data_IF_051866550568
#
_entry.id   IF_051866550568
#
_cell.length_a   1.000
_cell.length_b   1.000
_cell.length_c   1.000
_cell.angle_alpha   90.00
_cell.angle_beta   90.00
_cell.angle_gamma   90.00
#
_symmetry.space_group_name_H-M   'P 1'
#
loop_
_entity.id
_entity.type
_entity.pdbx_description
1 polymer ?
#
# COMPACT_ATOMS: atom_id res chain seq x y z
N UNK A 1 10.02 -44.95 10.14
CA UNK A 1 10.52 -45.14 8.61
C UNK A 1 9.15 -44.99 7.74
N UNK A 2 8.76 -44.01 7.14
CA UNK A 2 9.65 -42.43 6.10
C UNK A 2 8.15 -41.92 6.10
N UNK A 3 8.00 -40.59 6.56
CA UNK A 3 6.82 -39.95 6.16
C UNK A 3 7.61 -38.92 4.71
N UNK A 4 7.67 -39.33 3.45
CA UNK A 4 7.77 -38.29 2.59
C UNK A 4 7.34 -37.43 2.76
N UNK A 5 7.96 -36.11 2.69
CA UNK A 5 7.81 -34.79 2.43
C UNK A 5 6.95 -34.27 0.78
N UNK A 6 5.77 -33.74 0.71
CA UNK A 6 5.74 -33.65 -0.53
C UNK A 6 6.21 -32.35 -1.03
N UNK A 7 7.04 -32.25 -2.11
CA UNK A 7 8.02 -31.28 -2.64
C UNK A 7 7.47 -30.09 -3.15
N UNK A 8 8.05 -29.07 -2.39
CA UNK A 8 7.43 -27.30 -2.57
C UNK A 8 7.34 -27.57 -4.59
N UNK A 9 6.40 -27.21 -5.21
CA UNK A 9 6.79 -26.51 -6.55
C UNK A 9 6.74 -25.23 -6.30
N UNK A 10 7.74 -25.03 -6.35
CA UNK A 10 8.67 -23.46 -6.84
C UNK A 10 7.92 -23.44 -7.85
N UNK A 11 6.64 -22.16 -7.29
CA UNK A 11 5.85 -21.36 -8.33
C UNK A 11 7.17 -20.47 -9.13
N UNK A 12 7.14 -20.93 -10.28
CA UNK A 12 8.37 -20.26 -11.28
C UNK A 12 7.82 -18.46 -11.38
N UNK A 13 7.90 -17.71 -10.82
CA UNK A 13 7.64 -16.40 -11.01
C UNK A 13 8.52 -16.07 -11.95
N UNK A 14 7.04 -15.63 -13.38
CA UNK A 14 7.79 -15.21 -14.21
C UNK A 14 7.96 -13.72 -13.87
N UNK A 15 9.51 -13.56 -13.62
CA UNK A 15 9.52 -12.45 -13.85
C UNK A 15 9.57 -11.55 -15.08
N UNK A 16 8.29 -10.46 -15.22
CA UNK A 16 8.08 -9.67 -15.96
C UNK A 16 9.79 -9.04 -16.58
N UNK A 17 9.46 -8.56 -17.79
CA UNK A 17 10.79 -8.00 -18.09
C UNK A 17 11.04 -7.04 -17.38
N UNK A 18 12.52 -6.84 -16.41
CA UNK A 18 13.22 -5.48 -15.72
C UNK A 18 13.05 -4.34 -16.73
N UNK A 19 11.77 -3.79 -16.99
CA UNK A 19 11.59 -1.99 -17.33
C UNK A 19 12.65 -1.67 -16.80
N UNK A 20 13.88 -1.70 -16.06
CA UNK A 20 14.74 -0.64 -15.29
C UNK A 20 16.55 -1.25 -16.05
N UNK A 21 16.36 -1.78 -16.79
CA UNK A 21 17.60 -2.32 -17.24
C UNK A 21 17.83 -1.44 -18.86
N UNK A 22 16.91 -0.67 -19.18
CA UNK A 22 17.61 0.13 -20.58
C UNK A 22 17.99 1.62 -20.15
N UNK A 23 18.07 2.36 -18.95
CA UNK A 23 18.70 3.72 -18.67
C UNK A 23 20.19 3.24 -18.26
N UNK A 24 20.75 2.17 -18.37
CA UNK A 24 22.29 2.26 -17.69
C UNK A 24 23.19 2.23 -19.22
N UNK A 25 22.82 2.03 -20.46
CA UNK A 25 23.70 1.94 -21.51
C UNK A 25 23.94 2.70 -22.28
N UNK A 26 23.57 4.12 -22.02
CA UNK A 26 23.65 5.49 -23.32
C UNK A 26 25.05 5.92 -22.30
N UNK A 27 25.99 5.59 -21.63
CA UNK A 27 27.15 6.03 -20.65
C UNK A 27 27.84 5.55 -20.87
N UNK A 28 28.39 4.59 -21.65
CA UNK A 28 29.83 3.80 -21.41
C UNK A 28 30.40 4.25 -22.91
N UNK A 29 30.54 5.05 -23.17
CA UNK A 29 31.66 5.94 -24.33
C UNK A 29 32.33 6.53 -23.89
N UNK A 30 33.37 7.21 -23.18
CA UNK A 30 34.45 7.76 -23.35
C UNK A 30 33.96 8.91 -22.30
N UNK A 31 34.20 8.43 -20.80
CA UNK A 31 35.53 9.08 -19.79
C UNK A 31 36.77 8.84 -19.74
N UNK A 32 37.42 8.97 -20.79
CA UNK A 32 39.14 8.78 -20.27
C UNK A 32 39.20 10.18 -19.72
N UNK A 33 39.62 11.02 -18.89
CA UNK A 33 40.02 12.20 -18.60
C UNK A 33 41.25 12.18 -19.69
N UNK A 34 41.53 13.68 -20.73
CA UNK A 34 42.70 14.32 -21.63
C UNK A 34 43.57 14.11 -21.07
N UNK A 35 44.41 12.91 -20.78
CA UNK A 35 45.64 13.32 -20.35
C UNK A 35 46.41 13.99 -21.55
N UNK A 36 46.35 15.45 -21.02
CA UNK A 36 47.56 16.54 -21.72
C UNK A 36 48.71 16.10 -21.51
N UNK A 37 49.14 15.26 -21.91
CA UNK A 37 51.00 14.89 -22.29
C UNK A 37 51.22 14.90 -23.87
N UNK A 38 50.49 15.78 -24.51
CA UNK A 38 51.17 15.96 -25.64
C UNK A 38 51.67 17.30 -25.33
N UNK A 39 53.00 17.21 -25.29
CA UNK A 39 53.86 18.28 -25.46
C UNK A 39 53.21 19.23 -26.53
N UNK A 40 52.77 20.32 -25.40
CA UNK A 40 52.41 22.00 -26.42
C UNK A 40 53.99 22.33 -26.47
N UNK A 41 54.51 22.33 -27.35
CA UNK A 41 56.01 23.39 -27.27
C UNK A 41 55.28 24.47 -27.20
N UNK A 42 55.58 25.29 -26.08
CA UNK A 42 55.41 26.81 -26.29
C UNK A 42 55.51 27.63 -27.30
N UNK A 43 54.17 27.74 -27.68
CA UNK A 43 53.54 28.91 -28.63
C UNK A 43 54.21 29.85 -28.03
N UNK A 44 55.15 30.75 -28.63
CA UNK A 44 55.77 32.23 -28.23
C UNK A 44 54.87 32.57 -28.93
N UNK A 45 53.55 33.04 -28.55
CA UNK A 45 53.02 34.50 -28.69
C UNK A 45 53.70 36.11 -28.86
N UNK A 46 53.88 35.90 -29.93
CA UNK A 46 54.79 37.15 -29.71
C UNK A 46 53.78 38.59 -29.37
N UNK A 47 54.15 39.22 -28.40
CA UNK A 47 53.21 40.04 -27.94
C UNK A 47 53.13 41.09 -29.07
N UNK A 48 52.13 41.38 -29.62
CA UNK A 48 51.78 42.75 -30.80
C UNK A 48 52.07 43.99 -30.27
N UNK A 49 52.85 44.35 -30.68
CA UNK A 49 53.36 46.08 -29.80
C UNK A 49 51.92 46.79 -30.27
N UNK A 50 51.35 47.26 -29.13
CA UNK A 50 49.79 47.78 -29.44
C UNK A 50 50.59 49.59 -29.64
N UNK A 51 50.77 49.64 -30.97
CA UNK A 51 51.16 50.93 -31.46
C UNK A 51 50.84 52.43 -30.40
N UNK A 52 49.44 52.60 -30.55
CA UNK A 52 48.66 53.58 -29.83
C UNK A 52 48.71 53.83 -28.31
N UNK A 53 48.83 54.51 -27.69
CA UNK A 53 49.07 55.42 -26.86
C UNK A 53 47.51 55.76 -26.05
N UNK A 54 46.95 55.72 -26.89
CA UNK A 54 45.55 55.90 -26.07
C UNK A 54 44.77 54.12 -25.36
N UNK A 55 44.87 53.36 -26.50
CA UNK A 55 44.60 52.17 -26.58
C UNK A 55 45.26 51.16 -25.44
N UNK A 56 47.09 51.71 -25.13
CA UNK A 56 47.56 51.36 -23.65
C UNK A 56 46.84 51.86 -22.77
N UNK A 57 46.89 53.39 -22.83
CA UNK A 57 46.55 53.92 -21.46
C UNK A 57 44.82 53.16 -20.85
N UNK A 58 44.14 53.27 -21.81
CA UNK A 58 42.96 51.84 -21.44
C UNK A 58 43.36 50.85 -21.06
N UNK A 59 44.11 50.36 -21.91
CA UNK A 59 44.13 48.93 -20.93
C UNK A 59 44.73 48.72 -19.55
N UNK A 60 45.82 49.37 -19.76
CA UNK A 60 46.66 49.67 -18.16
C UNK A 60 45.55 49.87 -16.77
N UNK A 61 44.38 50.89 -17.79
CA UNK A 61 43.48 51.61 -16.68
C UNK A 61 42.30 50.16 -16.30
N UNK A 62 42.27 49.85 -17.12
CA UNK A 62 40.98 48.26 -17.26
C UNK A 62 41.82 47.28 -16.37
N UNK A 63 42.94 47.05 -16.58
CA UNK A 63 43.96 45.94 -15.59
C UNK A 63 44.14 46.49 -14.69
N UNK A 64 44.41 47.38 -14.18
CA UNK A 64 44.70 48.38 -13.05
C UNK A 64 43.20 47.85 -12.35
N UNK A 65 41.85 48.67 -12.99
CA UNK A 65 40.84 48.69 -12.71
C UNK A 65 40.18 46.97 -12.02
N UNK A 66 40.44 45.77 -12.81
CA UNK A 66 40.22 44.56 -12.33
C UNK A 66 41.05 43.75 -11.33
N UNK A 67 42.52 44.37 -11.18
CA UNK A 67 43.25 44.38 -10.25
C UNK A 67 42.81 44.59 -9.08
N UNK A 68 42.50 45.94 -9.06
CA UNK A 68 42.01 46.43 -7.68
C UNK A 68 40.68 45.78 -7.26
N UNK A 69 39.97 45.58 -8.06
CA UNK A 69 38.27 44.53 -7.81
C UNK A 69 39.00 43.49 -7.56
N UNK A 70 39.42 42.77 -8.06
CA UNK A 70 40.00 41.06 -7.04
C UNK A 70 40.28 41.33 -6.26
N UNK A 71 41.47 42.37 -6.22
CA UNK A 71 41.90 42.41 -4.38
C UNK A 71 41.28 42.92 -3.25
N UNK A 72 40.09 43.76 -3.94
CA UNK A 72 39.01 44.10 -3.04
C UNK A 72 37.99 42.60 -2.85
N UNK A 73 37.93 42.23 -3.78
CA UNK A 73 37.12 41.17 -3.52
C UNK A 73 38.10 40.06 -2.66
N UNK A 74 39.28 40.02 -2.91
CA UNK A 74 39.70 38.77 -2.09
C UNK A 74 40.29 39.48 -0.51
N UNK A 75 40.23 40.70 -0.53
CA UNK A 75 40.29 41.73 1.12
C UNK A 75 39.06 41.17 2.04
N UNK A 76 37.64 41.60 1.17
CA UNK A 76 36.63 41.25 1.48
C UNK A 76 36.08 40.12 1.64
N UNK A 77 36.04 39.26 0.95
CA UNK A 77 35.93 37.69 1.31
C UNK A 77 37.04 36.88 2.10
N UNK A 78 38.43 37.64 2.49
CA UNK A 78 39.10 37.28 3.95
C UNK A 78 38.74 37.57 5.28
N UNK A 79 37.82 38.43 5.21
CA UNK A 79 37.16 38.67 6.31
C UNK A 79 37.12 38.00 7.37
N UNK A 80 37.17 37.64 8.35
CA UNK A 80 36.34 36.50 9.41
C UNK A 80 35.40 37.27 9.49
N UNK A 81 34.46 38.42 9.41
CA UNK A 81 33.31 38.38 9.68
C UNK A 81 32.31 38.21 8.18
N UNK A 82 32.93 37.96 7.29
CA UNK A 82 31.87 37.44 5.84
C UNK A 82 31.91 36.21 6.17
N UNK A 83 33.39 35.60 6.70
CA UNK A 83 33.20 33.97 6.82
C UNK A 83 32.14 33.41 8.11
N UNK A 84 32.35 34.77 9.07
CA UNK A 84 31.44 34.25 9.69
C UNK A 84 30.00 33.87 9.57
N UNK A 85 29.68 35.20 9.15
CA UNK A 85 27.99 35.31 8.38
C UNK A 85 28.00 34.24 7.92
N UNK A 86 28.89 34.23 6.83
CA UNK A 86 28.54 32.88 5.72
C UNK A 86 28.25 31.20 6.55
N UNK A 87 29.10 31.17 7.59
CA UNK A 87 29.16 29.89 8.32
C UNK A 87 28.22 29.41 9.22
N UNK A 88 27.24 31.04 9.40
CA UNK A 88 25.92 31.17 10.27
C UNK A 88 24.57 30.72 9.34
N UNK A 89 24.76 31.37 7.95
CA UNK A 89 24.10 31.45 7.78
C UNK A 89 23.78 29.84 6.37
N UNK A 90 24.92 28.94 6.45
CA UNK A 90 25.45 27.67 6.08
C UNK A 90 24.42 26.58 7.30
N UNK A 91 24.59 27.32 8.45
CA UNK A 91 24.22 26.14 9.40
C UNK A 91 22.75 26.38 9.53
N UNK A 92 22.09 28.03 9.59
CA UNK A 92 20.68 28.26 9.67
C UNK A 92 20.19 27.40 8.32
N UNK A 93 20.60 27.37 7.30
CA UNK A 93 20.57 26.24 6.17
C UNK A 93 20.40 25.08 6.41
N UNK A 94 21.14 24.27 6.90
CA UNK A 94 21.43 23.24 7.18
C UNK A 94 19.82 22.74 8.74
N UNK A 95 19.83 23.51 9.24
CA UNK A 95 19.05 23.33 10.07
C UNK A 95 17.35 23.88 9.60
N UNK A 96 17.22 24.06 8.48
CA UNK A 96 15.80 23.84 7.99
C UNK A 96 15.60 22.91 7.27
N UNK A 97 17.24 22.68 6.41
CA UNK A 97 16.62 21.29 5.39
C UNK A 97 16.52 19.87 6.48
N UNK A 98 17.20 20.09 7.78
CA UNK A 98 16.88 18.74 8.86
C UNK A 98 15.49 18.83 9.45
N UNK A 99 14.85 20.19 9.60
CA UNK A 99 13.79 20.38 10.07
C UNK A 99 12.70 19.92 8.72
N UNK A 100 13.11 20.33 7.42
CA UNK A 100 12.06 19.85 6.53
C UNK A 100 11.82 18.50 6.02
N UNK A 101 13.26 17.69 5.83
CA UNK A 101 13.44 16.46 6.02
C UNK A 101 12.60 15.44 7.09
N UNK A 102 12.51 16.15 8.69
CA UNK A 102 12.06 15.47 9.56
C UNK A 102 10.47 15.56 9.39
N UNK A 103 9.51 16.73 9.00
CA UNK A 103 8.49 16.51 8.79
C UNK A 103 7.95 15.77 7.44
N UNK A 104 8.86 15.76 6.23
CA UNK A 104 8.23 15.13 5.30
C UNK A 104 8.99 13.48 5.54
N UNK A 105 9.90 13.22 6.72
CA UNK A 105 9.51 11.20 7.22
C UNK A 105 8.67 11.47 7.70
N UNK A 106 7.80 12.24 8.80
CA UNK A 106 6.59 12.19 9.74
C UNK A 106 5.60 12.23 8.73
N UNK A 107 5.49 12.67 7.82
CA UNK A 107 4.07 12.80 6.57
C UNK A 107 4.31 11.28 6.32
N UNK A 108 5.77 11.22 5.38
CA UNK A 108 5.05 9.77 5.01
C UNK A 108 5.32 8.62 5.60
N UNK A 109 5.75 8.53 7.17
CA UNK A 109 4.88 7.72 8.01
C UNK A 109 3.98 7.62 8.85
N UNK A 110 3.20 8.76 8.49
CA UNK A 110 1.39 9.27 8.79
C UNK A 110 0.66 8.40 7.70
N UNK A 111 1.40 8.89 6.03
CA UNK A 111 0.75 8.33 5.21
C UNK A 111 0.70 6.87 4.93
N UNK A 112 1.75 6.49 5.39
CA UNK A 112 2.18 4.85 5.42
C UNK A 112 1.16 4.12 6.23
N UNK A 113 1.45 4.45 7.72
CA UNK A 113 0.15 4.13 8.42
C UNK A 113 -1.21 3.89 8.11
N UNK A 114 -2.16 5.51 7.42
CA UNK A 114 -3.13 5.63 7.44
C UNK A 114 -3.44 4.66 5.98
N UNK A 115 -2.71 4.82 4.85
CA UNK A 115 -2.74 3.74 4.11
C UNK A 115 -2.97 1.99 4.52
N UNK A 116 -2.19 1.42 5.40
CA UNK A 116 -1.69 0.09 6.09
C UNK A 116 -3.24 -0.14 6.81
N UNK A 117 -4.08 0.80 7.55
CA UNK A 117 -5.16 0.78 7.89
C UNK A 117 -6.25 1.15 6.98
N UNK A 118 -6.12 1.34 5.63
CA UNK A 118 -7.49 1.74 4.81
C UNK A 118 -7.23 -0.11 4.56
N UNK A 119 -5.60 -0.76 4.21
CA UNK A 119 -5.99 -1.72 2.99
C UNK A 119 -6.51 -3.00 4.44
N UNK A 120 -6.23 -2.90 5.73
CA UNK A 120 -6.87 -3.62 6.42
C UNK A 120 -8.42 -3.59 6.72
N UNK A 121 -8.91 -2.38 6.98
CA UNK A 121 -10.21 -2.32 6.71
C UNK A 121 -10.91 -3.07 5.71
N UNK A 122 -10.67 -2.69 4.59
CA UNK A 122 -10.82 -2.82 3.33
C UNK A 122 -10.65 -4.64 2.78
N UNK A 123 -9.83 -5.60 4.19
CA UNK A 123 -9.71 -6.70 3.60
C UNK A 123 -10.49 -7.58 4.79
N UNK A 124 -10.81 -6.87 5.96
CA UNK A 124 -11.84 -7.27 6.81
C UNK A 124 -13.46 -7.17 6.66
N UNK A 125 -13.51 -6.11 5.26
CA UNK A 125 -14.79 -6.00 5.02
C UNK A 125 -15.10 -6.90 3.97
N UNK A 126 -13.91 -7.46 3.15
CA UNK A 126 -14.43 -8.54 2.07
C UNK A 126 -14.58 -9.85 2.75
N UNK A 127 -14.14 -9.80 3.77
CA UNK A 127 -13.60 -11.04 4.81
C UNK A 127 -15.50 -11.33 4.94
N UNK A 128 -15.62 -10.52 5.78
CA UNK A 128 -17.62 -10.07 6.30
C UNK A 128 -17.95 -10.59 5.33
N UNK A 129 -17.98 -9.61 3.57
CA UNK A 129 -18.58 -10.21 2.97
C UNK A 129 -19.41 -11.56 2.23
N UNK A 130 -17.61 -12.21 2.43
CA UNK A 130 -17.59 -13.48 2.14
C UNK A 130 -17.69 -14.36 3.24
N UNK A 131 -17.75 -14.23 4.25
CA UNK A 131 -18.26 -15.20 5.43
C UNK A 131 -19.59 -15.07 5.28
N UNK A 132 -20.28 -13.65 5.10
CA UNK A 132 -21.44 -13.28 5.18
C UNK A 132 -21.86 -14.26 3.81
N UNK A 133 -21.83 -14.11 2.89
CA UNK A 133 -21.82 -15.00 1.73
C UNK A 133 -22.25 -16.54 1.94
N UNK A 134 -20.79 -17.24 2.64
CA UNK A 134 -20.89 -18.30 3.18
C UNK A 134 -21.93 -18.76 4.19
N UNK A 135 -22.54 -18.07 4.89
CA UNK A 135 -23.04 -18.16 5.88
C UNK A 135 -25.02 -18.75 4.81
N UNK A 136 -25.00 -17.79 4.35
CA UNK A 136 -26.55 -17.73 3.48
C UNK A 136 -26.28 -18.95 2.41
N UNK A 137 -25.12 -19.65 1.60
CA UNK A 137 -24.71 -20.89 1.01
C UNK A 137 -25.16 -22.33 2.06
N UNK A 138 -24.42 -21.85 3.42
CA UNK A 138 -24.36 -23.13 4.14
C UNK A 138 -25.85 -23.42 4.79
N UNK A 139 -26.89 -22.03 5.19
CA UNK A 139 -27.74 -21.90 5.05
C UNK A 139 -28.80 -22.69 4.43
N UNK A 140 -28.38 -22.50 3.20
CA UNK A 140 -29.63 -23.46 1.82
C UNK A 140 -29.13 -24.52 1.83
N UNK A 141 -28.00 -24.83 1.81
CA UNK A 141 -27.45 -26.12 1.77
C UNK A 141 -28.32 -27.28 2.92
N UNK A 142 -27.84 -26.58 4.12
CA UNK A 142 -28.46 -27.34 5.67
C UNK A 142 -29.53 -27.67 5.36
N UNK A 143 -31.29 -26.34 4.83
CA UNK A 143 -32.06 -26.61 4.57
C UNK A 143 -32.59 -27.41 3.79
N UNK A 144 -31.92 -27.93 2.53
CA UNK A 144 -31.86 -28.46 0.89
C UNK A 144 -31.79 -30.41 2.02
N UNK A 145 -30.35 -30.77 2.88
CA UNK A 145 -30.23 -31.44 3.25
C UNK A 145 -31.35 -31.76 4.43
N UNK A 146 -31.72 -30.83 5.24
CA UNK A 146 -32.67 -31.34 6.16
C UNK A 146 -33.96 -31.57 5.47
N UNK A 147 -34.79 -30.89 4.10
CA UNK A 147 -35.50 -31.42 3.36
C UNK A 147 -35.80 -33.16 2.71
N UNK A 148 -34.29 -33.55 2.34
CA UNK A 148 -34.10 -34.75 2.13
C UNK A 148 -34.35 -35.64 2.92
N UNK A 149 -33.73 -35.42 4.37
CA UNK A 149 -33.56 -36.38 5.93
C UNK A 149 -35.04 -36.25 6.40
N UNK A 150 -35.75 -35.61 6.26
CA UNK A 150 -37.39 -35.30 6.46
C UNK A 150 -38.29 -36.58 5.77
N UNK A 151 -37.46 -37.53 4.48
CA UNK A 151 -38.05 -38.69 4.17
C UNK A 151 -37.29 -39.75 4.39
N UNK A 152 -36.80 -40.01 5.94
CA UNK A 152 -36.22 -40.59 6.40
C UNK A 152 -37.31 -40.94 7.70
N UNK A 153 -36.77 -42.02 8.51
CA UNK A 153 -36.77 -41.78 9.98
C UNK A 153 -35.68 -41.13 11.09
N UNK A 154 -36.03 -40.93 12.14
CA UNK A 154 -35.14 -41.22 12.64
C UNK A 154 -35.11 -41.48 14.44
N UNK A 155 -33.68 -41.60 14.97
CA UNK A 155 -33.79 -42.54 16.58
C UNK A 155 -34.43 -41.04 17.16
N UNK A 156 -35.30 -41.13 18.14
CA UNK A 156 -36.12 -40.38 19.38
C UNK A 156 -34.61 -40.24 20.26
N UNK A 157 -33.59 -41.07 20.21
CA UNK A 157 -32.56 -41.05 21.72
C UNK A 157 -32.39 -39.33 21.75
N UNK A 158 -32.16 -39.13 23.13
CA UNK A 158 -31.74 -37.29 23.44
C UNK A 158 -30.70 -37.12 22.85
N UNK A 159 -29.38 -37.99 22.70
CA UNK A 159 -28.01 -37.58 21.90
C UNK A 159 -28.14 -36.68 20.94
N UNK A 160 -27.07 -36.01 20.63
CA UNK A 160 -27.31 -34.81 19.21
C UNK A 160 -26.66 -35.78 18.18
N UNK A 161 -26.97 -36.68 18.14
CA UNK A 161 -26.68 -37.52 16.40
C UNK A 161 -28.19 -38.37 16.87
N UNK A 162 -29.14 -37.52 15.53
CA UNK A 162 -29.96 -38.45 15.16
C UNK A 162 -29.22 -39.21 13.67
N UNK A 163 -29.57 -40.72 13.91
CA UNK A 163 -29.71 -41.75 13.08
C UNK A 163 -30.86 -41.84 11.78
N UNK A 164 -30.50 -41.57 11.11
CA UNK A 164 -31.94 -42.05 10.09
C UNK A 164 -31.60 -42.89 9.06
N UNK A 165 -32.93 -43.32 8.78
CA UNK A 165 -33.01 -44.44 8.07
C UNK A 165 -34.16 -45.08 7.16
N UNK A 166 -34.41 -45.60 6.55
CA UNK A 166 -35.35 -45.96 5.56
C UNK A 166 -35.57 -47.40 5.67
N UNK A 167 -37.17 -48.23 6.02
CA UNK A 167 -36.75 -49.44 5.95
C UNK A 167 -37.55 -49.65 4.76
N UNK A 168 -37.28 -51.04 4.22
CA UNK A 168 -37.27 -51.71 2.92
C UNK A 168 -39.09 -52.07 2.66
N UNK A 169 -39.82 -52.27 3.92
CA UNK A 169 -41.60 -52.19 3.88
C UNK A 169 -41.36 -51.49 5.10
N UNK A 170 -42.20 -50.40 4.92
CA UNK A 170 -43.82 -50.36 5.47
C UNK A 170 -44.77 -50.21 6.46
N UNK A 171 -44.79 -50.88 7.47
CA UNK A 171 -45.77 -50.92 8.44
C UNK A 171 -46.41 -49.52 8.46
N UNK A 172 -47.91 -49.44 9.07
CA UNK A 172 -49.09 -48.66 9.07
C UNK A 172 -48.38 -47.58 9.96
N UNK A 173 -47.92 -48.58 11.02
CA UNK A 173 -46.82 -47.39 12.71
C UNK A 173 -45.43 -46.95 11.58
N UNK A 174 -44.91 -47.67 10.76
CA UNK A 174 -43.90 -46.66 10.33
C UNK A 174 -44.65 -45.20 9.43
N UNK A 175 -45.23 -45.65 9.06
CA UNK A 175 -45.87 -44.77 8.03
C UNK A 175 -46.60 -43.35 8.82
N UNK A 176 -47.43 -43.89 9.96
CA UNK A 176 -47.52 -42.48 10.90
C UNK A 176 -46.34 -41.90 11.36
N UNK A 177 -45.67 -42.77 11.79
CA UNK A 177 -44.45 -42.04 12.66
C UNK A 177 -43.62 -41.20 11.32
N UNK A 178 -43.76 -41.62 10.39
CA UNK A 178 -42.86 -40.78 9.55
C UNK A 178 -44.08 -39.27 9.18
N UNK A 179 -44.97 -39.51 9.10
CA UNK A 179 -45.70 -37.99 8.93
C UNK A 179 -45.59 -37.48 9.94
N UNK A 180 -45.60 -37.59 11.39
CA UNK A 180 -45.50 -36.90 12.40
C UNK A 180 -44.25 -36.71 12.49
N UNK A 181 -43.16 -37.25 12.06
CA UNK A 181 -41.64 -36.49 12.10
C UNK A 181 -41.28 -35.54 10.85
N UNK A 182 -42.17 -35.70 9.90
CA UNK A 182 -42.22 -34.74 8.77
C UNK A 182 -43.30 -33.23 9.03
N UNK A 183 -44.01 -33.38 10.12
CA UNK A 183 -44.90 -32.06 10.23
C UNK A 183 -43.65 -31.30 11.36
N UNK A 184 -43.47 -32.53 12.21
CA UNK A 184 -42.26 -31.53 13.07
C UNK A 184 -41.43 -30.76 12.72
N UNK A 185 -40.85 -31.58 11.64
CA UNK A 185 -39.72 -30.76 10.76
C UNK A 185 -40.17 -29.64 9.73
N UNK A 186 -41.23 -29.94 9.32
CA UNK A 186 -42.21 -28.70 9.08
C UNK A 186 -42.05 -27.07 9.94
N UNK A 187 -42.60 -27.95 11.31
CA UNK A 187 -42.59 -26.76 12.40
C UNK A 187 -41.47 -26.34 12.55
N UNK A 188 -40.33 -27.12 12.64
CA UNK A 188 -38.65 -26.67 12.85
C UNK A 188 -38.54 -25.42 11.89
N UNK A 189 -39.06 -25.86 10.79
CA UNK A 189 -38.48 -24.58 9.23
C UNK A 189 -39.28 -23.29 9.78
N UNK A 190 -40.65 -23.58 10.26
CA UNK A 190 -41.16 -22.23 10.16
C UNK A 190 -40.97 -21.98 11.11
N UNK A 191 -40.44 -22.38 12.38
CA UNK A 191 -39.23 -21.69 13.35
C UNK A 191 -38.14 -20.82 12.95
N UNK A 192 -37.84 -21.79 12.70
CA UNK A 192 -35.99 -20.78 11.86
C UNK A 192 -36.25 -19.54 11.00
N UNK A 193 -37.72 -19.70 9.67
CA UNK A 193 -37.95 -18.49 8.99
C UNK A 193 -38.34 -17.51 9.72
N UNK A 194 -39.42 -17.35 10.72
CA UNK A 194 -39.72 -16.77 11.64
C UNK A 194 -38.01 -15.72 12.71
N UNK A 195 -38.00 -16.25 12.76
CA UNK A 195 -36.37 -15.93 13.55
C UNK A 195 -35.73 -15.19 12.37
N UNK A 196 -35.50 -15.93 11.23
CA UNK A 196 -34.56 -15.10 10.31
C UNK A 196 -35.08 -13.78 9.83
N UNK A 197 -36.69 -13.66 9.48
CA UNK A 197 -37.24 -12.10 9.79
C UNK A 197 -36.97 -11.14 10.93
N UNK A 198 -37.48 -11.80 12.16
CA UNK A 198 -36.53 -10.92 13.08
C UNK A 198 -35.14 -10.51 13.35
N UNK A 199 -34.58 -11.48 12.80
CA UNK A 199 -33.18 -11.29 12.74
C UNK A 199 -33.26 -9.85 11.70
N UNK A 200 -33.35 -10.16 10.61
CA UNK A 200 -33.30 -9.01 9.32
C UNK A 200 -34.16 -7.75 9.82
N UNK A 201 -35.59 -7.88 10.48
CA UNK A 201 -35.87 -6.25 11.06
C UNK A 201 -35.11 -5.48 11.84
N UNK A 202 -34.75 -6.32 12.91
CA UNK A 202 -33.26 -6.09 13.78
C UNK A 202 -32.26 -5.30 13.13
N UNK A 203 -31.66 -5.90 11.96
CA UNK A 203 -30.47 -5.16 10.93
C UNK A 203 -31.30 -4.16 10.25
N UNK A 204 -31.99 -4.11 9.93
CA UNK A 204 -32.68 -2.88 9.39
C UNK A 204 -33.70 -1.54 10.31
N UNK A 205 -33.60 -1.82 11.77
CA UNK A 205 -33.93 -0.95 12.63
C UNK A 205 -32.25 -0.28 12.83
N UNK A 206 -31.42 -1.18 12.90
CA UNK A 206 -30.15 -0.45 13.17
C UNK A 206 -29.52 0.01 12.23
N UNK A 207 -29.96 0.05 10.78
CA UNK A 207 -29.56 0.84 9.58
C UNK A 207 -29.99 2.03 9.46
N UNK A 208 -31.22 2.24 9.92
CA UNK A 208 -32.18 3.30 10.02
C UNK A 208 -31.42 4.08 11.39
N UNK A 209 -31.06 4.02 12.46
CA UNK A 209 -30.33 4.28 13.57
C UNK A 209 -29.55 4.82 13.21
N UNK A 210 -28.41 4.35 12.31
CA UNK A 210 -27.11 4.92 12.20
C UNK A 210 -27.24 5.69 11.11
N UNK A 211 -27.86 5.67 10.03
CA UNK A 211 -27.87 7.01 9.11
C UNK A 211 -29.16 7.67 9.44
N UNK A 212 -29.54 7.92 10.94
CA UNK A 212 -30.58 9.21 11.42
C UNK A 212 -29.05 9.62 12.64
N UNK A 213 -28.58 8.85 12.94
CA UNK A 213 -27.58 9.50 13.44
C UNK A 213 -25.42 10.53 12.49
N UNK A 214 -25.86 9.75 11.32
CA UNK A 214 -25.09 10.51 10.78
C UNK A 214 -25.90 11.33 10.07
N UNK A 215 -26.79 11.91 9.82
CA UNK A 215 -27.51 12.77 9.20
C UNK A 215 -27.61 14.20 10.09
N UNK A 216 -27.85 13.49 11.90
CA UNK A 216 -27.47 14.48 12.90
C UNK A 216 -26.12 15.04 13.55
N UNK A 217 -24.86 14.11 12.78
CA UNK A 217 -24.01 14.74 13.17
C UNK A 217 -23.46 15.87 11.82
N UNK A 218 -23.92 15.49 10.56
CA UNK A 218 -23.75 16.31 9.38
C UNK A 218 -24.55 18.09 9.20
N UNK A 219 -25.51 17.88 10.60
CA UNK A 219 -26.29 19.31 10.79
C UNK A 219 -25.75 20.13 11.75
N UNK A 220 -25.03 19.75 11.99
CA UNK A 220 -23.86 20.35 13.55
C UNK A 220 -22.80 21.03 13.03
#
# INVERSE_FOLDING_TARGET
RLFERPEERGGRFERGPDRERERGRLFERAEQPPTVASAIEPVERKATKIEDAQIKGRNTRMFGMMRSTLRNFRDNTSSEEVAKRRQELERQTDQKLAEERKKLEEERKEEKMRRMEEIRKQKEEERAKRDAELMIFLRKEKRKNDEQLAEFLHTTTSSSIKIFYLPNIHTESTKALLQQQKLEALLEVEKEKEKEREEEEKKEKEKEEKEKEEKEKEEK
#
